data_IF_369578614913
#
_entry.id   IF_369578614913
#
_cell.length_a   1.000
_cell.length_b   1.000
_cell.length_c   1.000
_cell.angle_alpha   90.00
_cell.angle_beta   90.00
_cell.angle_gamma   90.00
#
_symmetry.space_group_name_H-M   'P 1'
#
loop_
_entity.id
_entity.type
_entity.pdbx_description
1 polymer ?
#
# COMPACT_ATOMS: atom_id res chain seq x y z
N UNK A 1 -2.02 13.73 -7.37
CA UNK A 1 -2.14 12.87 -8.81
C UNK A 1 -3.67 12.35 -7.88
N UNK A 2 -4.43 11.78 -8.99
CA UNK A 2 -5.30 10.87 -9.09
C UNK A 2 -4.51 9.34 -8.68
N UNK A 3 -5.33 8.27 -7.45
CA UNK A 3 -4.50 7.63 -7.20
C UNK A 3 -5.31 6.20 -7.32
N UNK A 4 -6.15 5.95 -7.69
CA UNK A 4 -7.02 4.85 -8.34
C UNK A 4 -7.79 5.29 -9.65
N UNK A 5 -7.42 5.24 -11.03
CA UNK A 5 -8.37 6.02 -12.12
C UNK A 5 -8.85 5.05 -12.45
N UNK A 6 -9.24 3.79 -11.68
CA UNK A 6 -10.38 2.44 -12.18
C UNK A 6 -11.82 2.62 -11.26
N UNK A 7 -11.24 3.33 -10.33
CA UNK A 7 -12.34 3.52 -9.26
C UNK A 7 -13.51 4.07 -10.07
N UNK A 8 -14.35 3.61 -10.06
CA UNK A 8 -15.72 4.32 -10.85
C UNK A 8 -16.20 5.35 -9.75
N UNK A 9 -16.10 5.36 -8.40
CA UNK A 9 -16.93 5.96 -7.52
C UNK A 9 -15.63 7.12 -6.83
N UNK A 10 -14.97 8.31 -6.48
CA UNK A 10 -14.63 9.09 -5.75
C UNK A 10 -15.29 9.32 -4.80
N UNK A 11 -15.44 8.78 -3.43
CA UNK A 11 -16.10 9.82 -2.39
C UNK A 11 -14.61 10.07 -1.15
N UNK A 12 -14.80 11.65 -1.09
CA UNK A 12 -13.87 12.18 -0.05
C UNK A 12 -12.36 11.94 -0.35
N UNK A 13 -11.87 11.65 -2.08
CA UNK A 13 -10.43 11.46 -2.57
C UNK A 13 -9.68 12.53 -2.39
N UNK A 14 -10.50 13.78 -2.90
CA UNK A 14 -9.78 14.97 -3.00
C UNK A 14 -9.15 15.84 -1.76
N UNK A 15 -8.95 15.29 -0.68
CA UNK A 15 -7.61 15.89 0.32
C UNK A 15 -6.85 15.00 0.65
N UNK A 16 -7.17 13.61 0.32
CA UNK A 16 -5.68 12.65 0.00
C UNK A 16 -5.10 12.75 -1.06
N UNK A 17 -5.69 12.95 -2.53
CA UNK A 17 -5.23 12.99 -3.69
C UNK A 17 -3.98 14.14 -3.27
N UNK A 18 -4.35 15.52 -2.63
CA UNK A 18 -3.70 16.64 -2.75
C UNK A 18 -2.62 16.52 -1.74
N UNK A 19 -2.75 15.78 -0.66
CA UNK A 19 -1.85 15.25 0.32
C UNK A 19 -0.67 14.59 -0.42
N UNK A 20 -0.69 13.20 -1.20
CA UNK A 20 0.12 12.75 -2.00
C UNK A 20 1.01 13.44 -2.82
N UNK A 21 -0.22 14.46 -3.94
CA UNK A 21 0.65 15.54 -4.64
C UNK A 21 1.73 16.38 -3.78
N UNK A 22 1.40 17.19 -2.89
CA UNK A 22 2.02 17.73 -1.62
C UNK A 22 2.88 17.25 -1.80
N UNK A 23 3.10 16.17 -1.00
CA UNK A 23 4.37 15.22 -0.09
C UNK A 23 4.89 14.44 -1.07
N UNK A 24 4.34 14.59 -2.81
CA UNK A 24 4.92 13.61 -4.04
C UNK A 24 5.31 12.11 -3.66
N UNK A 25 4.19 11.51 -2.58
CA UNK A 25 3.93 10.70 -2.23
C UNK A 25 3.88 9.06 -3.19
N UNK A 26 4.52 8.48 -3.43
CA UNK A 26 4.40 6.83 -4.18
C UNK A 26 2.91 6.58 -3.75
N UNK A 27 2.16 5.75 -4.46
CA UNK A 27 1.37 4.92 -4.51
C UNK A 27 1.53 3.50 -5.18
N UNK A 28 1.78 2.48 -3.63
CA UNK A 28 1.91 1.55 -4.25
C UNK A 28 1.01 0.64 -4.17
N UNK A 29 -0.27 0.56 -4.30
CA UNK A 29 -1.45 -0.45 -4.71
C UNK A 29 -1.41 -0.57 -6.29
N UNK A 30 -1.84 -1.71 -6.42
CA UNK A 30 -2.22 -2.01 -7.62
C UNK A 30 -3.40 -1.32 -8.09
N UNK A 31 -3.73 -0.50 -9.52
CA UNK A 31 -5.17 0.09 -9.44
C UNK A 31 -6.53 -1.46 -10.09
N UNK A 32 -7.62 -1.07 -9.17
CA UNK A 32 -8.53 -1.89 -9.43
C UNK A 32 -9.01 -3.08 -8.51
N UNK A 33 -8.07 -3.51 -7.85
CA UNK A 33 -7.55 -4.81 -6.98
C UNK A 33 -8.84 -3.97 -5.15
N UNK A 34 -9.44 -4.79 -4.87
CA UNK A 34 -10.15 -4.48 -4.13
C UNK A 34 -9.63 -4.76 -2.44
N UNK A 35 -9.48 -3.79 -1.78
CA UNK A 35 -9.05 -4.02 -0.30
C UNK A 35 -10.24 -4.47 0.83
N UNK A 36 -11.59 -4.64 0.01
CA UNK A 36 -12.62 -4.85 0.96
C UNK A 36 -13.89 -5.68 0.39
N UNK A 37 -14.15 -6.83 0.79
CA UNK A 37 -15.21 -7.45 -0.12
C UNK A 37 -16.05 -6.62 0.76
N UNK A 38 -16.89 -6.45 -0.32
CA UNK A 38 -18.73 -5.97 -0.27
C UNK A 38 -19.77 -6.88 -0.58
N UNK A 39 -20.31 -7.09 0.52
CA UNK A 39 -21.57 -7.95 0.13
C UNK A 39 -22.62 -7.52 -1.04
N UNK A 40 -22.56 -6.10 -1.10
CA UNK A 40 -23.66 -5.37 -2.10
C UNK A 40 -22.69 -4.92 -3.41
N UNK A 41 -23.45 -5.28 -4.62
CA UNK A 41 -22.45 -4.71 -6.11
C UNK A 41 -21.30 -3.43 -5.97
N UNK A 42 -20.07 -3.72 -5.94
CA UNK A 42 -19.16 -2.63 -5.92
C UNK A 42 -17.99 -3.21 -5.23
N UNK A 43 -16.31 -2.85 -6.29
CA UNK A 43 -15.17 -2.63 -5.72
C UNK A 43 -14.94 -1.39 -4.56
N UNK A 44 -14.88 -1.72 -3.12
CA UNK A 44 -14.02 -0.84 -2.29
C UNK A 44 -12.83 -0.78 -2.01
N UNK A 45 -11.91 0.18 -2.22
CA UNK A 45 -10.39 0.12 -2.66
C UNK A 45 -10.50 1.49 -1.48
N UNK A 46 -10.10 1.29 -0.41
CA UNK A 46 -10.38 2.21 0.60
C UNK A 46 -8.78 2.01 1.29
N UNK A 47 -8.06 0.96 1.51
CA UNK A 47 -6.71 0.87 2.37
C UNK A 47 -5.65 1.01 1.41
N UNK A 48 -5.21 1.86 1.74
CA UNK A 48 -3.90 2.56 0.96
C UNK A 48 -2.29 2.29 1.42
N UNK A 49 -1.85 1.87 0.42
CA UNK A 49 0.10 1.75 0.88
C UNK A 49 0.90 2.66 -0.27
N UNK A 50 1.23 3.70 0.72
CA UNK A 50 2.18 5.20 0.71
C UNK A 50 3.42 4.95 1.14
N UNK A 51 4.45 5.52 0.36
CA UNK A 51 5.68 5.72 0.49
C UNK A 51 6.52 6.79 0.16
N UNK A 52 7.31 7.32 1.72
CA UNK A 52 8.11 8.66 0.78
C UNK A 52 8.71 8.59 -0.24
N UNK A 53 9.28 9.65 -0.98
CA UNK A 53 10.45 9.94 -1.69
C UNK A 53 11.75 8.79 -1.05
N UNK A 54 12.12 9.16 0.16
CA UNK A 54 13.12 8.47 0.47
C UNK A 54 13.29 7.07 0.58
N UNK A 55 12.37 6.83 0.74
CA UNK A 55 12.06 4.96 0.74
C UNK A 55 11.75 4.65 -0.70
N UNK A 56 11.28 5.62 -1.09
CA UNK A 56 11.16 5.15 -2.84
C UNK A 56 10.01 4.30 -2.60
N UNK A 57 9.57 3.15 -4.05
CA UNK A 57 7.96 2.84 -4.19
C UNK A 57 8.30 1.15 -3.32
N UNK A 58 7.67 0.42 -3.24
CA UNK A 58 7.66 -1.14 -2.50
C UNK A 58 8.11 -1.82 -3.70
N UNK A 59 8.53 -2.63 -3.41
CA UNK A 59 9.39 -4.04 -4.67
C UNK A 59 7.70 -5.08 -4.89
N UNK A 60 7.45 -5.26 -3.35
CA UNK A 60 6.51 -6.02 -3.19
C UNK A 60 5.03 -5.12 -2.87
N UNK A 61 3.76 -5.18 -3.41
CA UNK A 61 2.32 -5.20 -2.74
C UNK A 61 1.08 -6.24 -3.46
N UNK A 62 0.70 -7.07 -2.71
CA UNK A 62 -0.31 -7.69 -3.07
C UNK A 62 -1.71 -8.06 -2.34
N UNK A 63 -2.83 -8.40 -2.63
CA UNK A 63 -3.88 -9.15 -1.47
C UNK A 63 -3.54 -10.26 -0.80
N UNK A 64 -3.64 -10.81 -0.06
CA UNK A 64 -3.68 -12.43 0.78
C UNK A 64 -4.87 -12.96 0.31
N UNK A 65 -5.03 -13.71 -1.02
CA UNK A 65 -6.39 -13.97 -1.73
C UNK A 65 -6.49 -15.89 -0.45
N UNK A 66 -5.09 -16.65 0.05
CA UNK A 66 -5.01 -17.77 0.31
C UNK A 66 -5.24 -18.19 1.79
N UNK A 67 -5.54 -16.71 2.27
CA UNK A 67 -5.95 -16.73 3.87
C UNK A 67 -6.61 -15.69 4.23
N UNK A 68 -7.67 -15.78 3.95
CA UNK A 68 -8.92 -14.67 4.06
C UNK A 68 -9.36 -15.04 5.55
N UNK A 69 -9.00 -13.54 6.37
CA UNK A 69 -9.43 -12.97 7.48
C UNK A 69 -10.93 -13.18 8.10
N UNK A 70 -11.34 -13.00 9.38
CA UNK A 70 -12.89 -13.06 9.72
C UNK A 70 -12.99 -11.13 9.17
N UNK A 71 -12.19 -10.57 9.46
CA UNK A 71 -12.18 -9.16 8.74
C UNK A 71 -13.50 -9.16 7.26
N UNK A 72 -13.61 -7.96 7.02
CA UNK A 72 -14.49 -7.58 5.91
C UNK A 72 -13.04 -7.34 4.73
N UNK A 73 -12.11 -6.86 5.54
CA UNK A 73 -10.65 -6.16 4.49
C UNK A 73 -9.66 -7.16 4.50
N UNK A 74 -9.56 -7.12 3.28
CA UNK A 74 -8.89 -8.14 2.78
C UNK A 74 -6.95 -8.08 3.62
N UNK A 75 -6.32 -9.22 3.82
CA UNK A 75 -5.17 -8.73 4.17
C UNK A 75 -3.66 -8.51 3.15
N UNK A 76 -3.11 -7.15 3.05
CA UNK A 76 -2.31 -6.60 1.99
C UNK A 76 -0.97 -7.09 2.93
N UNK A 77 -0.45 -7.76 1.80
CA UNK A 77 1.24 -8.14 1.56
C UNK A 77 2.15 -7.00 1.84
N UNK A 78 2.62 -6.54 2.10
CA UNK A 78 3.85 -5.25 1.74
C UNK A 78 5.42 -5.85 1.82
N UNK A 79 6.35 -5.57 0.79
CA UNK A 79 7.69 -6.05 0.92
C UNK A 79 8.46 -4.88 0.14
N UNK A 80 9.38 -4.49 0.92
CA UNK A 80 10.77 -3.93 0.02
C UNK A 80 11.98 -5.37 0.06
N UNK A 81 12.62 -4.95 -0.57
CA UNK A 81 14.15 -5.96 -0.28
C UNK A 81 15.10 -5.36 0.86
N UNK A 82 15.34 -6.26 1.55
CA UNK A 82 15.87 -6.23 3.05
C UNK A 82 16.69 -4.76 2.88
N UNK A 83 16.61 -3.52 3.41
CA UNK A 83 17.53 -3.23 3.93
C UNK A 83 18.66 -3.60 4.02
N UNK A 84 20.05 -3.64 3.63
CA UNK A 84 21.71 -4.65 4.04
C UNK A 84 21.44 -4.03 5.14
N UNK A 85 21.49 -4.76 6.36
CA UNK A 85 21.62 -4.39 7.99
C UNK A 85 22.86 -3.91 7.48
N UNK A 86 23.49 -2.52 7.96
CA UNK A 86 24.94 -2.03 7.91
C UNK A 86 25.78 -2.90 8.82
N UNK A 87 26.96 -3.43 7.96
CA UNK A 87 27.70 -4.80 8.84
C UNK A 87 27.87 -4.09 10.09
N UNK A 88 27.91 -4.70 11.21
CA UNK A 88 27.85 -5.10 12.46
C UNK A 88 29.29 -4.26 13.02
N UNK A 89 29.62 -3.51 12.72
CA UNK A 89 31.03 -2.40 13.26
C UNK A 89 31.35 -3.11 14.67
N UNK A 90 32.09 -3.68 15.03
CA UNK A 90 32.51 -4.14 16.33
C UNK A 90 31.90 -5.19 16.99
N UNK A 91 32.02 -6.44 16.83
CA UNK A 91 32.01 -7.36 17.94
C UNK A 91 33.83 -7.69 17.84
N UNK A 92 34.37 -6.84 18.82
CA UNK A 92 35.55 -7.08 18.55
C UNK A 92 35.95 -8.15 19.50
N UNK A 93 36.74 -8.85 18.92
CA UNK A 93 37.10 -10.51 19.45
C UNK A 93 37.14 -10.27 20.80
N UNK A 94 36.79 -11.24 21.68
CA UNK A 94 37.89 -11.76 22.80
C UNK A 94 39.41 -12.37 22.79
#
# INVERSE_FOLDING_TARGET
PIWNAQARTRVNAEALEQLIDRYSLHINNTPGEATRHKLTPGLSIIDLALSSQALGPLEAWEIDTDKPTTSDHELIILGWEALEEPPLEGASGE
#
